data_IF_714982956084
#
_entry.id   IF_714982956084
#
_cell.length_a   1.000
_cell.length_b   1.000
_cell.length_c   1.000
_cell.angle_alpha   90.00
_cell.angle_beta   90.00
_cell.angle_gamma   90.00
#
_symmetry.space_group_name_H-M   'P 1'
#
loop_
_entity.id
_entity.type
_entity.pdbx_description
1 polymer ?
#
# COMPACT_ATOMS: atom_id res chain seq x y z
N UNK A 1 56.19 -50.67 -10.28
CA UNK A 1 55.45 -50.24 -9.52
C UNK A 1 54.50 -49.12 -9.91
N UNK A 2 53.79 -48.65 -10.18
CA UNK A 2 52.66 -47.73 -11.24
C UNK A 2 52.31 -46.50 -9.64
N UNK A 3 52.79 -44.83 -10.38
CA UNK A 3 51.98 -44.29 -10.04
C UNK A 3 51.65 -43.75 -10.59
N UNK A 4 50.05 -43.71 -11.09
CA UNK A 4 48.94 -42.36 -12.03
C UNK A 4 48.82 -41.55 -10.70
N UNK A 5 49.36 -40.24 -11.20
CA UNK A 5 48.36 -39.12 -10.63
C UNK A 5 47.02 -38.78 -11.05
N UNK A 6 45.99 -39.36 -10.96
CA UNK A 6 44.58 -38.31 -11.00
C UNK A 6 44.45 -37.26 -10.30
N UNK A 7 44.33 -36.09 -11.58
CA UNK A 7 44.16 -34.92 -10.94
C UNK A 7 43.09 -34.80 -11.11
N UNK A 8 41.99 -34.90 -10.05
CA UNK A 8 40.20 -34.18 -9.75
C UNK A 8 40.20 -33.14 -10.04
N UNK A 9 39.86 -32.68 -11.21
CA UNK A 9 38.97 -31.24 -11.35
C UNK A 9 38.19 -31.00 -10.52
N UNK A 10 38.15 -29.79 -9.87
CA UNK A 10 36.80 -29.39 -8.92
C UNK A 10 35.97 -28.47 -10.25
N UNK A 11 35.21 -29.35 -10.15
CA UNK A 11 34.03 -28.45 -10.94
C UNK A 11 33.23 -27.48 -9.73
N UNK A 12 33.46 -26.12 -9.95
CA UNK A 12 32.52 -25.81 -8.95
C UNK A 12 31.40 -25.32 -9.61
N UNK A 13 30.25 -26.02 -9.21
CA UNK A 13 29.19 -25.48 -9.42
C UNK A 13 28.55 -24.12 -8.53
N UNK A 14 28.87 -23.39 -9.60
CA UNK A 14 28.21 -21.95 -9.73
C UNK A 14 26.74 -21.98 -8.71
N UNK A 15 26.64 -21.64 -7.86
CA UNK A 15 25.13 -21.47 -7.12
C UNK A 15 24.62 -20.15 -7.63
N UNK A 16 24.10 -20.37 -8.84
CA UNK A 16 23.58 -19.23 -9.58
C UNK A 16 22.13 -18.87 -8.70
N UNK A 17 21.68 -18.36 -7.99
CA UNK A 17 20.46 -18.16 -7.94
C UNK A 17 19.69 -17.79 -9.06
N UNK A 18 18.12 -18.50 -9.19
CA UNK A 18 17.64 -18.31 -10.83
C UNK A 18 17.70 -16.88 -10.58
N UNK A 19 17.10 -16.00 -12.09
CA UNK A 19 17.21 -14.51 -11.30
C UNK A 19 15.38 -14.93 -10.70
N UNK A 20 15.31 -14.08 -10.18
CA UNK A 20 13.62 -14.15 -9.42
C UNK A 20 12.30 -13.63 -10.89
N UNK A 21 11.52 -14.56 -10.08
CA UNK A 21 10.77 -14.97 -11.23
C UNK A 21 9.67 -13.26 -11.42
N UNK A 22 9.91 -12.68 -12.93
CA UNK A 22 8.87 -11.90 -12.87
C UNK A 22 7.52 -11.85 -13.01
N UNK A 23 6.55 -11.67 -13.04
CA UNK A 23 5.20 -11.67 -12.76
C UNK A 23 4.09 -10.47 -13.63
N UNK A 24 3.59 -10.71 -14.87
CA UNK A 24 3.31 -9.56 -15.12
C UNK A 24 1.21 -9.20 -15.16
N UNK A 25 1.15 -8.47 -16.02
CA UNK A 25 -0.44 -8.72 -16.05
C UNK A 25 -0.69 -8.12 -14.60
N UNK A 26 -0.01 -7.38 -13.71
CA UNK A 26 -0.40 -6.66 -12.48
C UNK A 26 -1.15 -5.43 -12.72
N UNK A 27 -2.18 -5.32 -11.62
CA UNK A 27 -3.22 -3.87 -11.78
C UNK A 27 -2.59 -3.47 -10.35
N UNK A 28 -1.90 -1.80 -10.32
CA UNK A 28 -1.08 -1.48 -9.35
C UNK A 28 -2.19 0.06 -8.92
N UNK A 29 -2.76 0.05 -7.78
CA UNK A 29 -3.26 1.13 -7.23
C UNK A 29 -2.36 1.81 -6.54
N UNK A 30 -2.74 2.98 -5.66
CA UNK A 30 -2.13 4.10 -4.90
C UNK A 30 -3.59 4.04 -3.51
N UNK A 31 -2.61 4.40 -2.55
CA UNK A 31 -3.92 4.70 -1.32
C UNK A 31 -2.79 5.58 -0.40
N UNK A 32 -4.02 6.57 0.41
CA UNK A 32 -3.14 7.71 0.99
C UNK A 32 -3.16 7.81 2.33
N UNK A 33 -3.07 8.56 3.26
CA UNK A 33 -3.62 9.46 4.48
C UNK A 33 -4.48 10.35 3.97
N UNK A 34 -5.74 10.86 4.07
CA UNK A 34 -6.33 12.45 4.04
C UNK A 34 -5.69 13.23 4.71
N UNK A 35 -5.77 14.41 4.65
CA UNK A 35 -5.20 15.51 5.68
C UNK A 35 -6.30 16.54 5.78
N UNK A 36 -7.16 16.43 6.89
CA UNK A 36 -7.77 17.20 6.65
C UNK A 36 -7.85 18.80 6.61
N UNK A 37 -6.84 19.49 6.26
CA UNK A 37 -6.44 20.44 5.87
C UNK A 37 -6.92 20.91 4.64
N UNK A 38 -6.62 19.82 3.93
CA UNK A 38 -6.64 19.90 2.66
C UNK A 38 -8.56 19.45 1.94
N UNK A 39 -9.48 19.32 2.74
CA UNK A 39 -10.49 19.12 2.68
C UNK A 39 -11.73 19.78 3.14
N UNK A 40 -13.14 20.17 2.86
CA UNK A 40 -13.82 21.47 2.97
C UNK A 40 -15.33 20.86 2.72
N UNK A 41 -16.22 21.22 2.74
CA UNK A 41 -17.38 21.02 3.29
C UNK A 41 -17.97 20.96 4.38
N UNK A 42 -19.18 21.13 4.39
CA UNK A 42 -20.21 21.20 6.17
C UNK A 42 -19.45 19.76 6.93
N UNK A 43 -19.56 20.58 7.95
CA UNK A 43 -18.98 19.75 8.89
C UNK A 43 -20.08 18.50 9.86
N UNK A 44 -19.48 17.57 9.45
CA UNK A 44 -20.53 16.21 9.32
C UNK A 44 -20.17 15.67 11.11
N UNK A 45 -21.31 15.22 11.77
CA UNK A 45 -20.51 14.38 13.21
C UNK A 45 -20.32 12.70 12.40
N UNK A 46 -18.56 12.78 12.70
CA UNK A 46 -18.52 11.01 12.97
C UNK A 46 -18.46 10.84 13.71
N UNK A 47 -18.73 9.50 14.25
CA UNK A 47 -19.12 8.53 14.86
C UNK A 47 -18.53 7.61 15.07
N UNK A 48 -18.13 6.37 16.02
CA UNK A 48 -17.01 5.59 16.07
C UNK A 48 -16.44 5.03 17.36
N UNK A 49 -15.21 4.59 17.18
CA UNK A 49 -14.61 4.05 18.81
C UNK A 49 -13.70 5.31 18.91
N UNK A 50 -13.47 5.71 20.52
CA UNK A 50 -12.49 6.20 20.71
C UNK A 50 -10.71 5.59 20.79
N UNK A 51 -10.68 4.10 20.47
CA UNK A 51 -9.65 3.21 20.21
C UNK A 51 -10.23 2.17 19.35
N UNK A 52 -8.78 1.46 19.09
CA UNK A 52 -8.91 0.13 18.19
C UNK A 52 -9.18 -0.96 18.60
N UNK A 53 -9.52 -1.29 20.03
CA UNK A 53 -10.09 -2.27 19.89
C UNK A 53 -11.77 -2.43 20.38
N UNK A 54 -12.34 -1.36 19.84
CA UNK A 54 -13.57 -1.27 20.20
C UNK A 54 -14.33 -1.78 18.39
N UNK A 55 -15.44 -2.07 18.16
CA UNK A 55 -15.81 -2.43 16.96
C UNK A 55 -17.36 -1.52 16.90
N UNK A 56 -17.16 -0.78 16.07
CA UNK A 56 -19.08 -0.40 15.36
C UNK A 56 -19.80 1.09 16.72
N UNK A 57 -18.45 1.51 17.41
CA UNK A 57 -18.93 2.41 18.31
C UNK A 57 -19.87 3.71 18.16
N UNK A 58 -20.24 4.14 18.47
CA UNK A 58 -21.60 5.44 18.44
C UNK A 58 -20.74 6.53 19.25
N UNK A 59 -19.96 6.81 19.91
CA UNK A 59 -19.14 7.88 20.14
C UNK A 59 -18.58 8.77 18.97
N UNK A 60 -19.14 10.24 19.70
CA UNK A 60 -18.70 11.24 18.91
C UNK A 60 -17.42 11.62 18.77
N UNK A 61 -17.09 10.97 18.24
CA UNK A 61 -15.13 10.73 17.75
C UNK A 61 -14.71 12.76 17.28
N UNK A 62 -15.68 13.55 16.31
CA UNK A 62 -15.59 15.00 15.76
C UNK A 62 -16.53 15.43 15.50
N UNK A 63 -16.41 16.57 14.57
CA UNK A 63 -17.12 17.37 13.67
C UNK A 63 -16.23 17.32 12.43
N UNK A 64 -16.42 16.57 11.03
CA UNK A 64 -15.29 17.20 10.40
C UNK A 64 -15.81 17.15 8.78
N UNK A 65 -14.61 18.21 8.16
CA UNK A 65 -15.48 18.37 6.85
C UNK A 65 -16.03 17.15 5.99
N UNK A 66 -16.90 17.33 4.92
CA UNK A 66 -17.82 16.12 4.65
C UNK A 66 -16.63 15.33 3.76
N UNK A 67 -16.02 16.29 2.77
CA UNK A 67 -14.88 15.71 2.05
C UNK A 67 -13.92 14.68 2.75
N UNK A 68 -13.50 15.71 4.01
CA UNK A 68 -12.47 14.77 4.71
C UNK A 68 -12.80 13.12 5.54
N UNK A 69 -14.03 13.48 5.85
CA UNK A 69 -14.93 12.25 6.39
C UNK A 69 -15.09 11.13 5.04
N UNK A 70 -15.64 11.42 4.20
CA UNK A 70 -15.38 10.70 2.67
C UNK A 70 -14.39 9.86 2.29
N UNK A 71 -13.38 11.06 2.55
CA UNK A 71 -11.42 10.27 2.04
C UNK A 71 -10.98 9.49 3.02
N UNK A 72 -11.62 9.65 4.47
CA UNK A 72 -11.01 8.50 5.54
C UNK A 72 -11.85 7.61 5.09
N UNK A 73 -13.35 7.71 4.64
CA UNK A 73 -13.89 5.85 4.54
C UNK A 73 -13.52 5.19 3.07
N UNK A 74 -12.54 6.09 2.06
CA UNK A 74 -12.50 5.40 0.88
C UNK A 74 -11.04 5.08 1.14
N UNK A 75 -10.55 5.36 1.91
CA UNK A 75 -8.65 5.29 2.08
C UNK A 75 -8.65 4.63 2.87
N UNK A 76 -9.41 4.47 3.99
CA UNK A 76 -9.21 4.02 5.15
C UNK A 76 -8.59 4.82 6.58
N UNK A 77 -7.69 5.95 6.07
CA UNK A 77 -6.89 7.03 7.17
C UNK A 77 -7.33 8.20 6.64
N UNK A 78 -7.18 9.29 7.65
CA UNK A 78 -6.60 10.41 7.27
C UNK A 78 -6.18 11.71 8.63
N UNK A 79 -5.45 12.18 8.37
CA UNK A 79 -4.70 12.76 10.07
C UNK A 79 -5.87 14.00 9.81
N UNK A 80 -6.05 14.42 11.17
CA UNK A 80 -6.87 15.52 11.82
C UNK A 80 -6.55 16.65 11.40
N UNK A 81 -7.21 17.88 12.39
CA UNK A 81 -6.22 18.96 12.67
C UNK A 81 -5.96 18.95 13.86
N UNK A 82 -6.39 17.75 14.67
CA UNK A 82 -5.32 17.95 15.84
C UNK A 82 -3.93 17.11 15.96
N UNK A 83 -2.94 17.74 16.20
CA UNK A 83 -1.52 17.08 16.39
C UNK A 83 -1.50 16.00 16.51
N UNK A 84 -1.08 14.83 15.80
CA UNK A 84 -0.91 13.63 15.99
C UNK A 84 -2.16 12.60 16.31
N UNK A 85 -2.98 13.03 15.80
CA UNK A 85 -4.33 12.04 16.12
C UNK A 85 -4.65 11.88 14.49
N UNK A 86 -4.88 10.64 14.11
CA UNK A 86 -5.55 9.87 12.95
C UNK A 86 -7.14 9.60 13.67
N UNK A 87 -7.98 9.50 12.63
CA UNK A 87 -9.43 9.07 12.22
C UNK A 87 -8.78 8.10 11.17
N UNK A 88 -8.90 6.95 11.67
CA UNK A 88 -9.15 5.50 10.56
C UNK A 88 -10.51 5.25 10.04
N UNK A 89 -10.38 4.04 9.63
CA UNK A 89 -11.76 3.64 9.17
C UNK A 89 -11.54 2.20 8.66
N UNK A 90 -12.35 1.00 8.90
CA UNK A 90 -12.51 0.03 8.19
C UNK A 90 -14.17 -0.71 8.17
N UNK A 91 -14.14 -1.87 7.36
CA UNK A 91 -15.10 -2.19 7.14
C UNK A 91 -16.21 -3.05 8.23
N UNK A 92 -15.01 -3.38 8.80
CA UNK A 92 -15.57 -4.30 10.18
C UNK A 92 -16.12 -3.76 11.46
N UNK A 93 -14.72 -2.44 11.60
CA UNK A 93 -14.68 -1.66 12.77
C UNK A 93 -15.43 -0.32 12.75
N UNK A 94 -15.56 0.27 11.52
CA UNK A 94 -16.17 1.65 11.56
C UNK A 94 -14.82 2.43 11.80
N UNK A 95 -15.42 3.63 12.60
CA UNK A 95 -14.39 4.38 12.69
C UNK A 95 -13.65 4.44 13.62
N UNK A 96 -12.18 4.67 14.06
CA UNK A 96 -11.82 4.95 15.08
C UNK A 96 -10.56 6.31 15.34
N UNK A 97 -10.08 6.21 16.52
CA UNK A 97 -8.86 7.08 16.89
C UNK A 97 -8.06 6.58 16.90
N UNK A 98 -6.42 7.17 16.20
CA UNK A 98 -5.32 6.49 16.71
C UNK A 98 -4.55 7.72 16.73
N UNK A 99 -3.38 7.11 17.00
CA UNK A 99 -2.31 8.29 17.26
C UNK A 99 -1.26 7.94 15.38
N UNK A 100 -1.78 6.81 14.95
CA UNK A 100 -0.86 6.55 13.50
C UNK A 100 -1.96 6.00 12.35
N UNK A 101 -1.60 6.02 11.73
CA UNK A 101 -2.51 5.42 10.48
C UNK A 101 -2.42 3.52 10.43
N UNK A 102 -3.28 3.07 10.29
CA UNK A 102 -2.87 1.15 10.54
C UNK A 102 -3.25 0.43 9.89
N UNK A 103 -2.48 -0.08 9.28
CA UNK A 103 -2.75 -2.06 8.67
C UNK A 103 -3.40 -2.44 9.47
N UNK A 104 -4.36 -3.25 8.23
CA UNK A 104 -5.45 -4.72 8.50
C UNK A 104 -4.82 -5.58 10.19
N UNK A 105 -3.76 -5.02 10.34
CA UNK A 105 -3.04 -6.15 11.90
C UNK A 105 -2.64 -4.80 12.64
N UNK A 106 -3.10 -4.26 12.71
CA UNK A 106 -3.00 -3.16 13.86
C UNK A 106 -1.50 -2.41 14.22
N UNK A 107 -0.51 -2.59 13.08
CA UNK A 107 0.84 -1.69 12.94
C UNK A 107 0.78 -0.60 12.21
N UNK A 108 1.64 0.15 12.48
CA UNK A 108 1.81 0.97 11.87
C UNK A 108 1.77 1.73 10.17
N UNK A 109 1.48 1.79 9.44
CA UNK A 109 1.34 1.87 8.20
C UNK A 109 3.01 3.12 7.86
N UNK A 110 3.70 2.34 6.40
CA UNK A 110 4.70 2.95 6.29
C UNK A 110 4.68 3.78 5.32
N UNK A 111 4.85 4.81 4.55
CA UNK A 111 4.66 5.68 3.47
C UNK A 111 5.81 4.80 2.11
N UNK A 112 5.64 4.72 1.33
CA UNK A 112 6.60 3.96 0.15
C UNK A 112 7.12 2.60 0.82
N UNK A 113 6.64 1.92 1.91
CA UNK A 113 6.66 0.63 2.36
C UNK A 113 6.03 0.24 2.65
N UNK A 114 4.45 0.06 2.82
CA UNK A 114 3.53 -0.81 3.22
C UNK A 114 2.64 -0.94 1.72
N UNK A 115 2.11 -2.00 1.43
CA UNK A 115 1.17 -2.04 0.66
C UNK A 115 0.35 -3.55 1.30
N UNK A 116 -1.15 -3.15 0.20
CA UNK A 116 -2.01 -4.19 0.24
C UNK A 116 -2.17 -5.19 -1.00
N UNK A 117 -2.60 -6.30 -0.32
CA UNK A 117 -2.68 -7.16 -1.69
C UNK A 117 -4.26 -8.06 -1.50
N UNK A 118 -4.61 -8.61 -2.21
CA UNK A 118 -5.41 -10.23 -1.82
C UNK A 118 -4.62 -10.81 -2.80
N UNK A 119 -4.75 -12.58 -2.08
CA UNK A 119 -3.37 -13.61 -2.56
C UNK A 119 -2.39 -13.73 -2.07
N UNK A 120 -1.72 -12.89 -2.02
CA UNK A 120 -0.49 -12.51 -1.13
C UNK A 120 -0.03 -13.13 0.01
N UNK A 121 0.69 -13.58 0.47
CA UNK A 121 1.09 -13.81 2.00
C UNK A 121 1.51 -12.40 2.65
N UNK A 122 1.11 -11.96 3.77
CA UNK A 122 1.48 -11.11 4.24
C UNK A 122 3.02 -11.09 4.97
N UNK A 123 3.82 -10.54 4.54
CA UNK A 123 4.88 -9.89 4.75
C UNK A 123 5.82 -10.07 3.26
N UNK A 124 5.32 -10.66 1.95
CA UNK A 124 5.58 -10.48 0.89
C UNK A 124 6.26 -9.52 0.38
N UNK A 125 7.43 -9.29 -0.13
CA UNK A 125 8.24 -8.04 -0.54
C UNK A 125 8.29 -8.19 -2.13
N UNK A 126 7.69 -6.74 -2.73
CA UNK A 126 7.40 -6.78 -4.00
C UNK A 126 8.33 -5.56 -4.41
N UNK A 127 8.91 -6.21 -5.35
CA UNK A 127 9.54 -5.46 -6.44
C UNK A 127 9.07 -4.53 -7.88
N UNK A 128 8.87 -3.41 -8.06
CA UNK A 128 7.95 -2.82 -9.40
C UNK A 128 9.18 -2.76 -10.47
N UNK A 129 8.94 -3.55 -11.28
CA UNK A 129 10.33 -3.56 -12.53
C UNK A 129 9.35 -3.07 -13.75
N UNK A 130 8.44 -3.19 -14.17
CA UNK A 130 7.75 -1.98 -14.62
C UNK A 130 6.35 -1.51 -14.34
N UNK A 131 5.98 -0.19 -14.59
CA UNK A 131 5.12 -0.04 -14.09
C UNK A 131 4.17 0.07 -15.49
N UNK A 132 3.98 -0.59 -16.33
CA UNK A 132 3.17 -0.88 -17.44
C UNK A 132 2.69 0.78 -17.89
N UNK A 133 1.74 0.97 -18.38
CA UNK A 133 0.30 2.01 -18.44
C UNK A 133 -0.76 2.52 -18.00
N UNK A 134 -1.20 3.71 -17.96
CA UNK A 134 -2.03 4.56 -17.36
C UNK A 134 -3.66 2.86 -17.91
N UNK A 135 -4.37 2.81 -17.15
CA UNK A 135 -6.08 2.22 -17.99
C UNK A 135 -6.25 2.51 -19.30
N UNK A 136 -5.96 3.81 -20.02
CA UNK A 136 -6.52 4.48 -21.15
C UNK A 136 -4.82 4.08 -22.18
N UNK A 137 -4.05 3.44 -21.66
CA UNK A 137 -2.94 3.09 -22.56
C UNK A 137 -1.86 4.02 -22.59
N UNK A 138 -1.84 4.74 -22.15
CA UNK A 138 -1.07 5.56 -22.22
C UNK A 138 0.30 5.57 -20.83
N UNK A 139 1.75 6.44 -21.20
CA UNK A 139 2.59 6.42 -20.05
C UNK A 139 2.26 6.57 -19.12
N UNK A 140 3.16 5.92 -18.30
CA UNK A 140 2.92 6.51 -16.70
C UNK A 140 3.47 7.59 -16.40
N UNK A 141 3.26 8.43 -15.31
CA UNK A 141 4.45 9.76 -15.63
C UNK A 141 5.73 9.32 -14.67
N UNK A 142 7.07 9.68 -15.44
CA UNK A 142 8.20 8.99 -15.20
C UNK A 142 8.57 9.21 -13.96
N UNK A 143 8.46 10.62 -13.09
CA UNK A 143 8.57 10.20 -11.60
C UNK A 143 7.95 9.38 -10.81
N UNK A 144 7.04 9.58 -10.92
CA UNK A 144 6.09 8.37 -10.10
C UNK A 144 6.35 6.67 -10.68
N UNK A 145 6.48 6.40 -11.42
CA UNK A 145 6.90 5.24 -12.17
C UNK A 145 8.34 4.97 -11.43
N UNK A 146 9.32 5.66 -10.88
CA UNK A 146 10.58 6.11 -10.66
C UNK A 146 10.45 5.82 -9.39
N UNK A 147 9.75 6.32 -8.85
CA UNK A 147 9.62 6.62 -7.23
C UNK A 147 8.86 5.14 -6.89
N UNK A 148 7.56 4.68 -7.24
CA UNK A 148 7.33 3.49 -6.99
C UNK A 148 7.99 2.47 -7.17
N UNK A 149 8.77 2.17 -8.26
CA UNK A 149 9.78 1.15 -8.75
C UNK A 149 10.82 0.96 -7.97
N UNK A 150 11.39 2.15 -7.07
CA UNK A 150 12.59 2.15 -6.45
C UNK A 150 12.08 2.56 -4.76
N UNK A 151 10.94 1.45 -4.68
CA UNK A 151 10.39 1.85 -3.13
C UNK A 151 10.26 0.47 -2.57
N UNK A 152 10.49 -0.20 -1.53
CA UNK A 152 11.06 -1.41 -0.92
C UNK A 152 8.95 -1.89 -0.23
N UNK A 153 9.01 -2.21 -1.01
CA UNK A 153 7.13 -2.66 -1.04
C UNK A 153 6.71 -3.98 -0.27
N UNK A 154 6.07 -4.23 0.62
CA UNK A 154 6.11 -5.09 1.62
C UNK A 154 4.31 -4.80 1.47
N UNK A 155 3.85 -6.06 1.53
CA UNK A 155 2.27 -6.92 1.53
C UNK A 155 2.12 -6.77 3.20
N UNK A 156 1.51 -6.04 4.36
CA UNK A 156 1.19 -5.98 5.64
C UNK A 156 -0.11 -5.44 5.46
N UNK A 157 -1.14 -5.14 4.58
CA UNK A 157 -2.17 -4.56 4.62
C UNK A 157 -3.31 -5.54 3.60
N UNK A 158 -4.56 -5.50 3.99
CA UNK A 158 -5.43 -5.74 3.02
C UNK A 158 -6.27 -4.97 2.44
N UNK A 159 -7.20 -5.08 1.36
CA UNK A 159 -8.11 -4.59 1.19
C UNK A 159 -9.31 -4.88 1.34
N UNK A 160 -10.43 -3.83 1.67
CA UNK A 160 -11.66 -3.52 1.68
C UNK A 160 -12.46 -4.60 1.13
N UNK A 161 -13.05 -5.67 1.64
CA UNK A 161 -13.52 -6.85 1.19
C UNK A 161 -14.10 -6.33 -0.45
N UNK A 162 -13.99 -7.24 -1.08
CA UNK A 162 -14.47 -6.83 -2.87
C UNK A 162 -14.30 -5.81 -3.54
N UNK A 163 -12.76 -5.01 -3.32
CA UNK A 163 -12.18 -3.92 -3.73
C UNK A 163 -11.24 -3.87 -4.41
N UNK A 164 -10.17 -5.28 -4.04
CA UNK A 164 -8.97 -5.80 -4.60
C UNK A 164 -9.37 -7.31 -5.80
N UNK A 165 -8.62 -8.19 -6.10
CA UNK A 165 -8.57 -9.23 -6.57
C UNK A 165 -6.99 -9.77 -6.99
N UNK A 166 -7.62 -10.74 -7.77
CA UNK A 166 -6.27 -11.52 -8.22
C UNK A 166 -5.66 -10.44 -9.49
N UNK A 167 -3.74 -10.46 -8.82
CA UNK A 167 -2.93 -9.72 -9.34
C UNK A 167 -3.62 -8.54 -9.11
N UNK A 168 -3.88 -8.16 -7.75
CA UNK A 168 -4.04 -5.93 -7.69
C UNK A 168 -3.49 -6.41 -6.82
N UNK A 169 -2.50 -5.22 -6.68
CA UNK A 169 -1.89 -4.20 -5.58
C UNK A 169 -2.19 -2.89 -5.01
N UNK A 170 -2.14 -2.42 -3.77
CA UNK A 170 -2.62 -0.88 -3.31
C UNK A 170 -0.95 -0.47 -2.69
N UNK A 171 -1.01 0.77 -3.14
CA UNK A 171 0.28 1.26 -2.54
C UNK A 171 0.22 1.73 -1.91
N UNK A 172 0.94 2.21 -0.51
CA UNK A 172 0.58 2.99 0.36
C UNK A 172 1.44 4.53 0.30
N UNK A 173 1.18 5.54 -0.23
CA UNK A 173 1.31 6.70 -0.64
C UNK A 173 2.11 7.71 0.83
N UNK A 174 1.57 7.28 2.11
CA UNK A 174 1.87 8.05 3.28
C UNK A 174 0.84 9.15 2.86
N UNK A 175 0.89 10.98 3.49
CA UNK A 175 -0.05 11.44 3.64
C UNK A 175 -0.01 12.03 2.50
N UNK A 176 -1.10 12.66 2.00
CA UNK A 176 -1.50 13.76 1.09
C UNK A 176 -0.53 14.52 0.81
N UNK A 177 -0.35 15.18 0.39
CA UNK A 177 0.64 16.67 0.22
C UNK A 177 -0.11 18.11 -0.45
N UNK A 178 -1.21 17.90 -0.73
CA UNK A 178 -1.59 19.06 -0.83
C UNK A 178 -3.04 18.87 -1.43
N UNK A 179 -3.79 20.07 -1.63
CA UNK A 179 -5.35 20.45 -2.52
C UNK A 179 -5.22 19.43 -3.83
N UNK A 180 -5.99 18.30 -3.75
CA UNK A 180 -6.39 18.31 -5.32
C UNK A 180 -5.48 16.86 -5.57
N UNK A 181 -5.11 16.24 -4.47
CA UNK A 181 -4.00 15.52 -4.74
C UNK A 181 -4.28 14.24 -5.44
N UNK A 182 -5.96 13.83 -5.88
CA UNK A 182 -6.32 12.79 -6.40
C UNK A 182 -6.61 13.51 -7.99
N UNK A 183 -6.16 14.75 -8.39
CA UNK A 183 -6.10 15.24 -9.73
C UNK A 183 -4.45 15.22 -9.76
N UNK A 184 -3.58 14.73 -9.27
CA UNK A 184 -2.29 14.52 -9.08
C UNK A 184 -1.61 13.39 -10.14
N UNK A 185 -0.31 13.52 -10.59
CA UNK A 185 0.01 12.51 -11.45
C UNK A 185 0.16 11.45 -9.87
N UNK A 186 0.30 11.39 -8.43
CA UNK A 186 0.53 10.43 -7.76
C UNK A 186 -0.70 9.32 -7.63
N UNK A 187 -2.04 9.54 -7.83
CA UNK A 187 -2.97 9.01 -7.94
C UNK A 187 -3.59 9.04 -8.96
N UNK A 188 -2.91 7.74 -9.13
CA UNK A 188 -2.51 6.34 -10.55
C UNK A 188 -3.16 5.11 -9.98
N UNK A 189 -2.97 4.78 -11.64
CA UNK A 189 -3.75 3.30 -11.86
C UNK A 189 -2.69 3.15 -12.28
N UNK A 190 -1.73 1.46 -12.55
CA UNK A 190 -1.35 1.10 -13.23
C UNK A 190 -2.01 0.04 -14.09
N UNK A 191 -1.97 -0.41 -15.07
CA UNK A 191 -2.42 -1.42 -15.81
C UNK A 191 -0.57 -2.62 -16.70
N UNK A 192 -1.05 -3.51 -16.37
CA UNK A 192 -0.11 -4.59 -17.19
C UNK A 192 1.39 -3.80 -16.46
N UNK A 193 1.10 -3.85 -15.05
CA UNK A 193 2.68 -4.03 -14.52
C UNK A 193 3.37 -5.17 -14.69
N UNK A 194 4.84 -5.34 -14.38
CA UNK A 194 5.69 -6.30 -14.11
C UNK A 194 5.70 -6.07 -12.55
N UNK A 195 5.79 -7.08 -11.45
CA UNK A 195 6.38 -7.44 -10.63
C UNK A 195 7.65 -8.81 -10.09
N UNK A 196 8.18 -8.16 -9.18
CA UNK A 196 9.14 -9.39 -9.22
C UNK A 196 8.33 -9.90 -7.35
N UNK A 197 8.28 -11.19 -6.67
CA UNK A 197 7.42 -10.85 -5.60
C UNK A 197 8.24 -12.27 -5.14
N UNK A 198 8.58 -11.61 -3.57
CA UNK A 198 9.26 -12.67 -2.91
C UNK A 198 8.09 -12.95 -1.95
N UNK A 199 8.09 -14.36 -1.83
CA UNK A 199 7.24 -14.88 -0.73
C UNK A 199 7.96 -15.10 1.18
N UNK A 200 7.57 -14.62 2.04
CA UNK A 200 8.05 -15.18 3.43
C UNK A 200 8.10 -16.78 3.20
N UNK A 201 9.27 -17.13 3.56
CA UNK A 201 9.06 -18.53 3.65
C UNK A 201 8.62 -19.18 4.85
#
# INVERSE_FOLDING_TARGET
>A
MLVVLALAGCSSAGTGSAPPATDEGWQVTVYYTAVEAFHSGTLVPVRGCQVIDCENGKDLLGNFPLSFAKAVKDEGTGRTATPGRYLNWSYDKGYWLDTEPRDSFGKALKPFVSAAADGLKTGSRIKLVSCGQTPEGTNVDFAVCQKLASSPWEITDEFTPGLGGDRHIDLYLGEETGPGFTESAWYTTLSEAVLEVHQPS
#
